data_IF_731378416632
#
_entry.id   IF_731378416632
#
_cell.length_a   1.000
_cell.length_b   1.000
_cell.length_c   1.000
_cell.angle_alpha   90.00
_cell.angle_beta   90.00
_cell.angle_gamma   90.00
#
_symmetry.space_group_name_H-M   'P 1'
#
loop_
_entity.id
_entity.type
_entity.pdbx_description
1 polymer ?
#
# COMPACT_ATOMS: atom_id res chain seq x y z
N UNK A 1 -27.84 -0.65 5.76
CA UNK A 1 -26.93 -0.41 6.68
C UNK A 1 -25.75 0.08 5.90
N UNK A 2 -25.29 1.67 5.99
CA UNK A 2 -23.64 1.92 5.36
C UNK A 2 -22.84 1.03 6.25
N UNK A 3 -22.11 0.57 5.68
CA UNK A 3 -20.82 0.23 5.73
C UNK A 3 -19.18 1.57 5.99
N UNK A 4 -19.19 1.88 6.85
CA UNK A 4 -18.33 2.81 7.31
C UNK A 4 -16.88 2.56 7.29
N UNK A 5 -15.76 2.71 6.07
CA UNK A 5 -14.32 2.35 6.52
C UNK A 5 -13.92 2.72 7.73
N UNK A 6 -13.59 1.34 8.22
CA UNK A 6 -12.90 1.22 9.57
C UNK A 6 -11.29 1.40 9.30
N UNK A 7 -10.86 2.98 10.17
CA UNK A 7 -9.75 3.32 10.51
C UNK A 7 -8.90 2.77 10.90
N UNK A 8 -7.88 1.93 11.39
CA UNK A 8 -7.01 2.06 12.13
C UNK A 8 -5.62 2.60 12.11
N UNK A 9 -5.18 2.65 13.09
CA UNK A 9 -4.05 3.13 13.43
C UNK A 9 -3.24 2.77 14.11
N UNK A 10 -1.85 3.07 14.03
CA UNK A 10 -0.72 2.34 14.98
C UNK A 10 -0.58 2.65 16.38
N UNK A 11 -0.55 1.47 17.34
CA UNK A 11 0.19 1.87 18.66
C UNK A 11 0.85 2.02 19.41
N UNK A 12 1.41 3.13 18.58
CA UNK A 12 2.77 3.09 19.02
C UNK A 12 3.39 2.82 20.59
N UNK A 13 2.72 3.08 21.63
CA UNK A 13 2.74 2.29 22.95
C UNK A 13 2.41 1.51 23.77
N UNK A 14 2.13 0.32 22.40
CA UNK A 14 1.58 -0.74 22.80
C UNK A 14 2.81 -2.06 23.78
N UNK A 15 4.13 -1.40 23.87
CA UNK A 15 4.97 -2.08 24.42
C UNK A 15 5.92 -1.39 25.31
N UNK A 16 4.86 -0.42 26.18
CA UNK A 16 5.81 0.69 27.22
C UNK A 16 6.91 1.05 26.48
N UNK A 17 7.36 1.68 25.69
CA UNK A 17 7.92 2.13 24.58
C UNK A 17 7.62 2.75 23.15
N UNK A 18 8.09 3.75 22.87
CA UNK A 18 7.55 4.28 21.22
C UNK A 18 8.30 3.51 20.41
N UNK A 19 7.70 2.65 19.62
CA UNK A 19 8.21 1.37 18.80
C UNK A 19 6.81 1.45 17.81
N UNK A 20 7.50 1.86 16.29
CA UNK A 20 6.89 2.19 14.95
C UNK A 20 6.96 1.20 14.38
N UNK A 21 6.88 -0.34 15.00
CA UNK A 21 6.75 -1.46 14.10
C UNK A 21 5.90 -2.54 14.85
N UNK A 22 5.07 -3.31 14.56
CA UNK A 22 4.93 -4.51 15.54
C UNK A 22 4.91 -5.99 14.95
N UNK A 23 4.72 -7.14 15.11
CA UNK A 23 4.48 -8.21 14.39
C UNK A 23 3.62 -9.32 15.12
N UNK A 24 2.02 -9.13 14.51
CA UNK A 24 0.76 -9.61 15.21
C UNK A 24 0.54 -11.51 14.11
N UNK A 25 1.02 -12.31 14.95
CA UNK A 25 0.48 -13.65 14.28
C UNK A 25 -1.34 -13.20 14.35
N UNK A 26 -1.70 -14.11 13.34
CA UNK A 26 -3.32 -13.61 12.72
C UNK A 26 -4.54 -14.35 13.58
N UNK A 27 -4.07 -15.49 14.02
CA UNK A 27 -5.03 -16.53 14.73
C UNK A 27 -5.51 -16.15 15.56
N UNK A 28 -4.75 -14.71 16.40
CA UNK A 28 -4.96 -14.65 17.69
C UNK A 28 -5.84 -13.01 17.75
N UNK A 29 -5.75 -12.42 16.40
CA UNK A 29 -6.57 -11.70 15.99
C UNK A 29 -7.98 -11.89 15.39
N UNK A 30 -8.07 -13.39 14.59
CA UNK A 30 -8.91 -13.75 13.87
C UNK A 30 -10.45 -13.97 14.47
N UNK A 31 -10.49 -13.75 15.81
CA UNK A 31 -12.08 -12.95 16.66
C UNK A 31 -12.24 -11.62 16.37
N UNK A 32 -11.38 -10.62 15.45
CA UNK A 32 -11.56 -9.47 15.42
C UNK A 32 -11.38 -9.48 13.64
N UNK A 33 -11.56 -10.22 12.78
CA UNK A 33 -11.76 -10.35 11.38
C UNK A 33 -13.41 -10.17 11.04
N UNK A 34 -13.49 -9.23 10.67
CA UNK A 34 -15.06 -8.61 10.59
C UNK A 34 -14.94 -8.87 8.83
N UNK A 35 -15.54 -10.15 8.07
CA UNK A 35 -15.67 -10.19 6.44
C UNK A 35 -16.64 -9.38 6.57
N UNK A 36 -16.52 -8.44 5.20
CA UNK A 36 -17.95 -7.65 4.07
C UNK A 36 -17.47 -6.19 5.19
N UNK A 37 -16.34 -5.74 5.73
CA UNK A 37 -16.51 -4.48 6.14
C UNK A 37 -14.88 -3.99 5.53
N UNK A 38 -15.41 -2.94 5.43
CA UNK A 38 -13.94 -1.97 4.38
C UNK A 38 -12.92 -1.86 5.74
N UNK A 39 -11.83 -1.50 5.43
CA UNK A 39 -10.54 -0.89 6.54
C UNK A 39 -9.21 -0.63 5.82
N UNK A 40 -8.82 0.20 6.68
CA UNK A 40 -7.54 0.66 5.88
C UNK A 40 -6.69 1.17 7.52
N UNK A 41 -5.55 1.13 7.14
CA UNK A 41 -4.34 1.28 7.93
C UNK A 41 -3.37 2.59 7.31
N UNK A 42 -3.16 3.70 8.34
CA UNK A 42 -2.52 4.54 8.29
C UNK A 42 -1.06 4.54 8.07
N UNK A 43 -0.68 3.16 8.07
CA UNK A 43 0.42 2.38 8.15
C UNK A 43 1.06 1.11 7.26
N UNK A 44 2.69 1.10 6.36
CA UNK A 44 2.80 -0.19 5.84
C UNK A 44 2.44 -1.54 6.21
N UNK A 45 1.81 -2.16 5.51
CA UNK A 45 1.99 -3.55 6.16
C UNK A 45 2.44 -4.92 4.88
N UNK A 46 3.10 -6.07 5.72
CA UNK A 46 2.92 -7.43 4.76
C UNK A 46 2.28 -8.53 5.49
N UNK A 47 1.72 -8.98 4.99
CA UNK A 47 0.89 -10.31 5.59
C UNK A 47 1.17 -11.50 4.85
N UNK A 48 1.44 -12.43 5.39
CA UNK A 48 2.32 -13.67 5.55
C UNK A 48 1.99 -14.83 5.73
N UNK A 49 0.61 -15.02 4.95
CA UNK A 49 -0.22 -16.34 5.30
C UNK A 49 0.42 -17.64 5.46
N UNK A 50 0.47 -18.27 6.61
CA UNK A 50 1.28 -19.10 7.02
C UNK A 50 -0.18 -20.64 6.64
N UNK A 51 -1.22 -20.35 6.77
CA UNK A 51 -2.39 -21.55 6.52
C UNK A 51 -3.98 -20.90 5.92
N UNK A 52 -4.59 -21.88 5.64
CA UNK A 52 -6.30 -21.79 5.29
C UNK A 52 -6.30 -21.13 3.94
N UNK A 53 -7.30 -20.70 2.83
CA UNK A 53 -7.36 -19.93 2.16
C UNK A 53 -8.37 -18.90 2.37
N UNK A 54 -8.30 -17.34 1.45
CA UNK A 54 -9.19 -16.38 1.86
C UNK A 54 -9.41 -15.86 0.51
N UNK A 55 -9.76 -15.03 0.58
CA UNK A 55 -10.04 -13.96 -0.43
C UNK A 55 -10.19 -12.39 0.31
N UNK A 56 -9.36 -11.51 -0.54
CA UNK A 56 -9.19 -10.01 -0.15
C UNK A 56 -9.68 -9.29 -1.32
N UNK A 57 -10.21 -8.46 -1.08
CA UNK A 57 -10.70 -7.23 -2.28
C UNK A 57 -9.59 -6.10 -1.29
N UNK A 58 -8.73 -5.13 -2.73
CA UNK A 58 -7.88 -4.06 -2.33
C UNK A 58 -8.19 -3.10 -3.55
N UNK A 59 -8.63 -2.03 -2.61
CA UNK A 59 -8.87 -1.00 -4.28
C UNK A 59 -10.17 -1.48 -5.02
N UNK A 60 -10.96 -2.53 -4.92
CA UNK A 60 -11.76 -3.08 -5.41
C UNK A 60 -11.17 -4.42 -6.25
N UNK A 61 -9.83 -4.89 -6.38
CA UNK A 61 -9.63 -6.01 -7.20
C UNK A 61 -9.49 -6.82 -5.83
N UNK A 62 -10.01 -8.15 -6.88
CA UNK A 62 -10.23 -9.30 -5.52
C UNK A 62 -9.29 -10.37 -5.85
N UNK A 63 -8.35 -10.73 -4.52
CA UNK A 63 -7.17 -11.96 -4.58
C UNK A 63 -7.60 -12.98 -3.95
N UNK A 64 -7.52 -14.17 -4.15
CA UNK A 64 -7.21 -15.62 -3.60
C UNK A 64 -6.07 -15.91 -3.23
N UNK A 65 -6.10 -16.07 -1.87
CA UNK A 65 -4.88 -16.60 -0.86
C UNK A 65 -5.12 -17.59 -0.47
N UNK A 66 -3.65 -18.50 -0.58
CA UNK A 66 -3.49 -19.49 0.33
C UNK A 66 -2.27 -19.56 0.97
N UNK A 67 -1.45 -20.77 1.12
CA UNK A 67 -0.25 -20.62 2.11
C UNK A 67 0.94 -20.05 1.17
N UNK A 68 1.62 -19.43 1.63
CA UNK A 68 2.88 -19.09 0.72
C UNK A 68 2.74 -18.11 -0.02
N UNK A 69 1.34 -17.46 0.34
CA UNK A 69 1.39 -15.84 -0.30
C UNK A 69 1.56 -14.93 0.31
N UNK A 70 2.31 -13.73 0.49
CA UNK A 70 2.40 -12.54 0.89
C UNK A 70 1.39 -11.68 0.14
N UNK A 71 1.06 -10.56 1.00
CA UNK A 71 0.44 -9.64 0.22
C UNK A 71 1.09 -7.94 1.36
N UNK A 72 1.83 -7.39 0.31
CA UNK A 72 2.17 -5.84 0.39
C UNK A 72 0.83 -4.89 0.43
N UNK A 73 0.76 -4.36 1.85
CA UNK A 73 -0.52 -3.53 1.78
C UNK A 73 0.18 -1.96 2.42
N UNK A 74 -0.25 -1.11 1.77
CA UNK A 74 0.08 0.33 1.77
C UNK A 74 -0.83 1.13 2.35
N UNK A 75 0.22 2.03 3.55
CA UNK A 75 -0.74 3.10 4.22
C UNK A 75 -2.20 3.30 3.17
N UNK A 76 -3.04 3.77 4.09
CA UNK A 76 -4.35 4.13 3.55
C UNK A 76 -5.10 3.56 2.78
N UNK A 77 -4.91 2.28 2.04
CA UNK A 77 -4.98 1.72 1.13
C UNK A 77 -6.58 1.15 1.66
N UNK A 78 -7.46 1.00 0.97
CA UNK A 78 -8.64 0.53 1.49
C UNK A 78 -8.95 -1.60 1.19
N UNK A 79 -9.29 -1.60 2.15
CA UNK A 79 -9.63 -4.03 1.77
C UNK A 79 -10.42 -4.07 2.45
N UNK A 80 -10.83 -5.27 2.15
CA UNK A 80 -11.86 -5.84 2.67
C UNK A 80 -11.69 -7.49 3.00
N UNK A 81 -12.00 -8.19 4.02
CA UNK A 81 -11.65 -9.51 3.82
C UNK A 81 -13.57 -9.91 3.26
N UNK A 82 -13.12 -11.01 2.33
CA UNK A 82 -14.25 -11.08 1.49
C UNK A 82 -14.76 -12.61 1.86
N UNK A 83 -13.98 -13.81 2.07
CA UNK A 83 -14.27 -14.98 2.88
C UNK A 83 -12.79 -14.93 3.53
N UNK A 84 -13.04 -16.00 4.57
CA UNK A 84 -11.78 -16.67 5.23
C UNK A 84 -12.27 -17.86 5.79
N UNK A 85 -11.39 -19.09 5.97
CA UNK A 85 -11.67 -20.32 6.04
C UNK A 85 -11.53 -20.29 7.63
N UNK A 86 -11.86 -21.65 8.35
CA UNK A 86 -11.56 -21.19 9.81
C UNK A 86 -9.78 -22.03 10.25
N UNK A 87 -9.10 -22.54 9.80
CA UNK A 87 -8.14 -22.83 9.83
C UNK A 87 -7.22 -21.72 8.98
N UNK A 88 -7.75 -20.30 8.83
CA UNK A 88 -6.77 -19.39 8.27
C UNK A 88 -5.86 -18.33 9.11
N UNK A 89 -4.28 -18.53 8.64
CA UNK A 89 -3.46 -18.25 9.86
C UNK A 89 -2.41 -17.39 8.86
N UNK A 90 -1.66 -16.27 9.85
CA UNK A 90 -0.67 -15.80 9.21
C UNK A 90 0.01 -14.64 10.26
N UNK A 91 1.49 -14.41 10.01
CA UNK A 91 1.85 -13.24 10.29
C UNK A 91 1.60 -11.80 9.65
N UNK A 92 1.16 -10.90 10.12
CA UNK A 92 0.80 -9.35 9.83
C UNK A 92 2.34 -8.59 10.27
N UNK A 93 3.02 -8.64 9.67
CA UNK A 93 4.22 -7.71 10.04
C UNK A 93 3.98 -5.92 9.56
N UNK A 94 3.94 -5.02 10.81
CA UNK A 94 3.42 -3.74 10.33
C UNK A 94 4.61 -2.56 10.71
N UNK A 95 4.84 -1.37 9.98
CA UNK A 95 5.53 -0.34 10.78
C UNK A 95 4.72 0.81 9.81
N UNK A 96 5.53 1.99 10.62
CA UNK A 96 5.82 3.33 9.67
C UNK A 96 6.58 3.58 9.09
N UNK A 97 7.23 4.52 8.06
CA UNK A 97 7.53 4.81 7.24
C UNK A 97 9.01 5.45 8.40
N UNK A 98 8.66 6.38 9.63
CA UNK A 98 9.57 7.04 10.54
C UNK A 98 10.57 5.50 11.17
N UNK A 99 9.98 4.77 10.95
CA UNK A 99 10.88 3.21 11.47
C UNK A 99 11.89 3.10 10.61
N UNK A 100 11.57 3.37 9.47
CA UNK A 100 12.53 2.59 8.49
C UNK A 100 13.48 4.23 7.84
N UNK A 101 12.79 5.37 7.47
CA UNK A 101 13.56 6.81 7.15
C UNK A 101 14.72 7.27 7.64
N UNK A 102 14.38 7.50 8.97
CA UNK A 102 14.91 8.27 10.74
C UNK A 102 15.96 7.88 10.56
N UNK A 103 16.08 5.90 10.11
CA UNK A 103 17.53 5.33 10.91
C UNK A 103 18.42 4.98 9.41
N UNK A 104 17.86 5.06 8.47
CA UNK A 104 18.71 4.80 7.12
C UNK A 104 19.18 6.47 6.53
N UNK A 105 18.25 7.41 6.89
CA UNK A 105 18.44 8.61 6.37
C UNK A 105 17.92 8.65 5.22
N UNK A 106 17.14 7.52 4.64
CA UNK A 106 16.65 7.57 3.11
C UNK A 106 15.01 7.90 3.27
N UNK A 107 14.28 9.41 3.22
CA UNK A 107 13.39 9.59 3.06
C UNK A 107 13.02 8.68 1.90
N UNK A 108 13.07 8.47 1.06
CA UNK A 108 12.76 7.34 0.06
C UNK A 108 12.60 6.43 0.24
N UNK A 109 12.58 5.64 1.21
CA UNK A 109 13.21 4.14 1.41
C UNK A 109 12.23 3.09 1.46
N UNK A 110 10.66 3.39 1.78
CA UNK A 110 9.67 3.09 1.60
C UNK A 110 9.34 2.72 -0.05
N UNK A 111 9.73 4.06 -0.79
CA UNK A 111 9.41 4.38 -2.39
C UNK A 111 9.78 3.34 -3.62
N UNK A 112 11.41 2.74 -2.68
CA UNK A 112 12.42 1.64 -2.99
C UNK A 112 11.71 0.27 -3.93
N UNK A 113 10.44 -0.08 -2.66
CA UNK A 113 10.06 -1.34 -3.10
C UNK A 113 9.21 -1.25 -3.87
N UNK A 114 9.38 -2.24 -5.11
CA UNK A 114 8.51 -2.78 -6.35
C UNK A 114 7.21 -2.80 -5.75
N UNK A 115 7.15 -3.60 -4.67
CA UNK A 115 5.73 -3.80 -4.59
C UNK A 115 4.72 -3.17 -3.92
N UNK A 116 4.94 -1.99 -2.83
CA UNK A 116 4.38 -1.18 -2.31
C UNK A 116 3.96 0.23 -3.69
N UNK A 117 4.57 0.18 -5.28
CA UNK A 117 3.98 0.75 -5.58
C UNK A 117 2.32 0.11 -5.99
N UNK A 118 1.63 1.63 -6.61
CA UNK A 118 0.13 1.75 -7.00
C UNK A 118 -0.15 0.63 -8.28
N UNK A 119 0.62 1.04 -9.56
CA UNK A 119 0.79 -0.16 -10.49
C UNK A 119 0.68 -1.46 -10.17
N UNK A 120 1.37 -1.84 -9.55
CA UNK A 120 2.30 -3.23 -9.20
C UNK A 120 1.05 -4.63 -8.31
N UNK A 121 1.02 -5.27 -8.44
CA UNK A 121 -0.10 -6.30 -8.14
C UNK A 121 0.71 -6.49 -6.48
N UNK A 122 -0.32 -6.55 -5.17
CA UNK A 122 -0.04 -6.68 -3.88
C UNK A 122 0.29 -7.60 -3.50
N UNK A 123 0.35 -8.59 -4.28
CA UNK A 123 0.87 -10.28 -3.98
C UNK A 123 1.78 -10.51 -4.95
N UNK A 124 2.68 -11.41 -3.62
CA UNK A 124 3.83 -12.13 -4.10
C UNK A 124 3.58 -13.50 -3.64
N UNK A 125 3.89 -15.02 -4.31
CA UNK A 125 3.75 -16.00 -3.90
C UNK A 125 5.36 -16.90 -3.91
N UNK A 126 5.47 -16.96 -2.96
CA UNK A 126 6.74 -17.83 -2.66
C UNK A 126 7.08 -18.76 -2.75
N UNK A 127 7.91 -19.64 -2.79
CA UNK A 127 8.78 -21.01 -2.82
C UNK A 127 8.70 -21.47 -1.20
N UNK A 128 8.37 -23.03 -1.16
CA UNK A 128 8.49 -23.24 0.53
C UNK A 128 9.75 -23.23 1.07
N UNK A 129 10.93 -22.95 0.48
CA UNK A 129 12.03 -22.37 1.29
C UNK A 129 12.34 -21.52 1.92
N UNK A 130 12.23 -20.43 1.01
CA UNK A 130 11.66 -18.82 1.00
C UNK A 130 10.93 -18.47 1.98
N UNK A 131 9.80 -19.20 1.94
CA UNK A 131 8.49 -18.85 2.62
C UNK A 131 8.69 -19.13 4.22
N UNK A 132 9.39 -20.61 4.74
CA UNK A 132 9.96 -20.73 5.97
C UNK A 132 10.69 -19.80 6.34
N UNK A 133 11.39 -19.25 5.68
CA UNK A 133 12.45 -17.85 6.13
C UNK A 133 12.12 -16.99 6.51
N UNK A 134 10.76 -16.55 5.87
CA UNK A 134 10.20 -15.29 6.23
C UNK A 134 9.21 -15.65 7.44
N UNK A 135 8.54 -16.76 7.52
CA UNK A 135 8.22 -16.76 8.79
C UNK A 135 8.55 -17.20 9.58
N UNK A 136 10.15 -17.60 9.27
CA UNK A 136 10.56 -17.53 10.81
C UNK A 136 11.72 -16.62 11.18
N UNK A 137 11.59 -15.80 10.56
CA UNK A 137 11.68 -13.93 10.78
C UNK A 137 10.47 -13.51 11.52
N UNK A 138 9.58 -13.12 11.23
CA UNK A 138 8.08 -13.35 11.69
C UNK A 138 8.69 -13.40 13.47
N UNK A 139 8.81 -14.97 13.53
CA UNK A 139 8.96 -15.67 14.80
C UNK A 139 10.05 -14.57 15.21
N UNK A 140 11.14 -14.40 15.22
CA UNK A 140 11.74 -13.66 15.80
C UNK A 140 11.54 -12.35 16.05
N UNK A 141 11.08 -11.48 14.85
CA UNK A 141 10.25 -10.00 15.41
C UNK A 141 9.54 -10.24 16.53
N UNK A 142 8.56 -11.53 16.77
CA UNK A 142 8.07 -11.91 17.44
C UNK A 142 8.53 -12.19 19.02
N UNK A 143 9.42 -12.36 18.94
CA UNK A 143 10.10 -12.90 20.23
C UNK A 143 10.65 -11.62 20.91
N UNK A 144 11.24 -10.58 20.36
CA UNK A 144 12.30 -9.58 20.26
C UNK A 144 11.26 -8.64 20.43
N UNK A 145 9.56 -8.66 20.14
CA UNK A 145 9.04 -7.65 20.62
C UNK A 145 8.06 -7.74 21.95
N UNK A 146 8.67 -8.81 22.55
CA UNK A 146 7.68 -9.65 23.64
C UNK A 146 8.64 -9.46 24.77
N UNK A 147 10.35 -9.15 24.63
CA UNK A 147 11.05 -8.78 25.68
C UNK A 147 12.16 -7.92 25.31
N UNK A 148 11.75 -6.48 24.64
CA UNK A 148 12.56 -5.52 24.27
C UNK A 148 13.90 -5.02 25.41
N UNK A 149 15.20 -4.91 24.42
CA UNK A 149 16.17 -4.14 24.96
C UNK A 149 16.54 -3.36 24.78
N UNK A 150 17.56 -2.39 24.99
CA UNK A 150 17.97 -0.90 24.40
C UNK A 150 18.37 -0.91 23.28
N UNK A 151 18.62 -2.24 22.77
CA UNK A 151 19.21 -2.12 21.20
C UNK A 151 18.25 -2.79 20.16
N UNK A 152 17.77 -3.43 20.65
CA UNK A 152 15.55 -4.27 19.95
C UNK A 152 15.18 -3.43 18.52
N UNK A 153 15.41 -1.93 18.40
CA UNK A 153 14.86 -1.57 17.82
C UNK A 153 15.64 -1.31 16.54
N UNK A 154 17.30 -1.43 16.47
CA UNK A 154 18.47 -1.67 16.13
C UNK A 154 18.12 -3.25 15.14
N UNK A 155 18.00 -4.35 16.03
CA UNK A 155 17.42 -5.76 15.59
C UNK A 155 16.45 -6.02 14.85
N UNK A 156 15.35 -5.45 15.39
CA UNK A 156 13.90 -5.29 14.66
C UNK A 156 14.21 -4.90 13.20
N UNK A 157 15.10 -3.54 13.32
CA UNK A 157 15.16 -2.69 11.54
C UNK A 157 15.92 -3.93 11.32
N UNK A 158 17.23 -4.33 11.55
CA UNK A 158 17.97 -5.70 9.91
C UNK A 158 17.13 -6.31 9.78
N UNK A 159 16.11 -7.07 11.28
CA UNK A 159 15.26 -7.99 10.60
C UNK A 159 14.25 -7.73 9.20
N UNK A 160 13.87 -6.37 9.56
CA UNK A 160 13.14 -5.79 8.90
C UNK A 160 13.23 -5.34 7.26
N UNK A 161 14.38 -5.18 7.33
CA UNK A 161 15.32 -4.62 6.04
C UNK A 161 15.77 -5.53 5.21
N UNK A 162 16.21 -6.59 5.85
CA UNK A 162 16.80 -7.63 5.52
C UNK A 162 15.56 -8.58 4.41
N UNK A 163 14.09 -8.69 5.42
CA UNK A 163 12.78 -9.15 4.70
C UNK A 163 12.71 -8.06 3.41
N UNK A 164 12.33 -7.08 3.91
CA UNK A 164 12.10 -6.18 2.43
C UNK A 164 13.25 -6.29 1.44
N UNK A 165 13.93 -5.77 1.33
CA UNK A 165 15.28 -6.22 0.43
C UNK A 165 14.97 -7.99 -0.66
N UNK A 166 15.05 -8.91 0.03
CA UNK A 166 14.97 -9.91 -0.29
C UNK A 166 13.26 -10.35 -0.82
N UNK A 167 11.83 -9.97 -0.46
CA UNK A 167 11.15 -10.02 -0.96
C UNK A 167 11.17 -9.19 -2.14
N UNK A 168 11.75 -7.87 -2.21
CA UNK A 168 11.75 -7.19 -3.68
C UNK A 168 12.12 -7.57 -4.58
N UNK A 169 13.72 -8.47 -4.27
CA UNK A 169 14.41 -9.38 -5.12
C UNK A 169 13.37 -9.79 -6.10
N UNK A 170 12.60 -10.91 -5.31
CA UNK A 170 11.89 -12.13 -5.67
C UNK A 170 10.82 -11.25 -6.81
N UNK A 171 10.32 -10.21 -5.83
CA UNK A 171 9.10 -9.22 -6.75
C UNK A 171 9.81 -8.99 -7.99
N UNK A 172 10.89 -8.61 -7.97
CA UNK A 172 11.50 -8.29 -9.26
C UNK A 172 11.18 -9.19 -10.47
N UNK A 173 12.26 -10.14 -10.13
CA UNK A 173 11.84 -11.46 -10.85
C UNK A 173 10.90 -11.78 -11.10
N UNK A 174 9.75 -12.61 -10.18
CA UNK A 174 8.71 -12.86 -10.69
C UNK A 174 7.30 -11.85 -12.11
N UNK A 175 8.11 -10.87 -11.21
CA UNK A 175 6.79 -9.91 -12.19
C UNK A 175 7.67 -8.97 -13.35
N UNK A 176 8.83 -9.82 -13.39
CA UNK A 176 10.25 -9.15 -14.91
C UNK A 176 10.61 -7.98 -14.80
N UNK A 177 10.11 -7.10 -13.39
CA UNK A 177 10.71 -5.38 -13.18
C UNK A 177 11.92 -5.35 -13.66
N UNK A 178 11.91 -3.98 -14.01
CA UNK A 178 13.63 -3.18 -13.68
C UNK A 178 13.79 -2.76 -12.52
N UNK A 179 14.96 -2.86 -12.17
CA UNK A 179 15.99 -3.07 -11.19
C UNK A 179 16.64 -1.58 -10.84
N UNK A 180 16.42 -0.63 -11.83
CA UNK A 180 16.68 0.16 -11.85
C UNK A 180 16.13 1.76 -10.94
N UNK A 181 15.02 1.25 -10.43
CA UNK A 181 14.79 2.07 -9.25
C UNK A 181 15.09 2.59 -8.17
N UNK A 182 16.70 1.82 -7.75
CA UNK A 182 17.45 2.06 -7.22
C UNK A 182 18.50 3.74 -7.01
N UNK A 183 18.30 3.50 -8.29
CA UNK A 183 19.16 4.42 -9.24
C UNK A 183 18.41 5.71 -9.82
N UNK A 184 17.32 5.91 -9.73
CA UNK A 184 16.43 6.88 -10.03
C UNK A 184 15.85 7.54 -9.35
N UNK A 185 17.18 8.72 -8.93
CA UNK A 185 16.65 9.43 -7.57
C UNK A 185 15.05 10.76 -8.32
N UNK A 186 14.99 10.91 -9.39
CA UNK A 186 13.67 11.48 -9.86
C UNK A 186 12.83 10.87 -10.12
N UNK A 187 12.48 9.21 -10.15
CA UNK A 187 11.35 8.51 -10.44
C UNK A 187 10.68 8.45 -8.75
N UNK A 188 11.74 8.08 -7.74
CA UNK A 188 11.50 7.69 -6.92
C UNK A 188 10.99 9.13 -5.62
N UNK A 189 11.75 10.36 -6.17
CA UNK A 189 11.16 11.86 -5.42
C UNK A 189 9.66 12.18 -6.15
N UNK A 190 10.02 11.41 -7.38
CA UNK A 190 8.21 11.62 -7.89
C UNK A 190 7.16 11.41 -7.44
N UNK A 191 7.08 9.76 -7.20
CA UNK A 191 6.15 8.92 -6.49
C UNK A 191 6.05 9.63 -5.26
N UNK A 192 7.19 9.48 -4.27
CA UNK A 192 6.59 9.85 -2.81
C UNK A 192 5.99 11.65 -3.13
N UNK A 193 6.00 12.71 -3.71
CA UNK A 193 5.72 13.60 -4.03
C UNK A 193 4.03 13.54 -4.33
N UNK A 194 4.10 12.38 -5.35
CA UNK A 194 2.52 11.93 -5.89
C UNK A 194 1.77 11.54 -4.82
N UNK A 195 2.21 10.49 -3.98
CA UNK A 195 1.54 10.36 -2.93
C UNK A 195 1.14 11.76 -2.21
N UNK A 196 2.07 12.29 -1.51
CA UNK A 196 1.79 13.59 -0.45
C UNK A 196 0.61 14.66 -1.13
N UNK A 197 0.73 14.35 -2.51
CA UNK A 197 0.22 15.74 -3.00
C UNK A 197 -0.83 15.73 -3.99
N UNK A 198 -1.23 14.30 -4.47
CA UNK A 198 -2.20 13.68 -5.56
C UNK A 198 -3.64 14.46 -5.27
N UNK A 199 -3.91 14.46 -4.31
CA UNK A 199 -5.16 15.40 -4.04
C UNK A 199 -5.42 17.00 -4.18
N UNK A 200 -4.37 18.09 -4.00
CA UNK A 200 -4.12 19.05 -4.17
C UNK A 200 -3.43 19.62 -6.12
N UNK A 201 -2.56 18.48 -6.15
CA UNK A 201 -1.56 18.76 -7.07
C UNK A 201 -2.20 17.56 -8.33
N UNK A 202 -2.30 17.93 -9.57
CA UNK A 202 -2.88 16.89 -10.57
C UNK A 202 -2.02 17.43 -11.94
N UNK A 203 -1.14 18.08 -12.34
CA UNK A 203 -0.53 18.67 -13.33
C UNK A 203 0.89 17.92 -12.97
N UNK A 204 0.97 18.01 -14.28
CA UNK A 204 2.47 18.00 -14.44
C UNK A 204 3.39 18.92 -13.64
N UNK A 205 2.81 19.91 -14.19
CA UNK A 205 3.91 21.46 -14.24
C UNK A 205 4.27 21.29 -12.30
N UNK A 206 2.86 21.04 -11.96
CA UNK A 206 3.22 20.80 -10.40
C UNK A 206 4.33 20.05 -9.71
N UNK A 207 4.60 18.97 -10.44
CA UNK A 207 5.76 18.04 -10.12
C UNK A 207 6.60 18.27 -10.48
N UNK A 208 7.02 19.01 -11.86
CA UNK A 208 8.20 19.29 -12.17
C UNK A 208 8.99 20.75 -11.46
N UNK A 209 7.73 21.25 -10.74
CA UNK A 209 8.13 23.03 -10.17
C UNK A 209 8.52 22.27 -8.68
N UNK A 210 7.84 21.57 -8.33
CA UNK A 210 7.89 20.56 -6.45
C UNK A 210 9.41 20.04 -6.95
N UNK A 211 9.81 19.45 -7.75
CA UNK A 211 11.22 18.13 -8.32
C UNK A 211 12.06 19.08 -8.85
N UNK A 212 12.26 20.75 -9.16
CA UNK A 212 12.84 21.22 -10.01
C UNK A 212 14.15 20.15 -11.33
N UNK A 213 13.04 20.09 -11.48
CA UNK A 213 12.90 19.38 -13.08
C UNK A 213 12.19 19.73 -14.60
N UNK A 214 12.91 19.42 -15.56
CA UNK A 214 12.15 19.89 -16.63
C UNK A 214 11.02 18.48 -16.94
N UNK A 215 9.91 18.77 -17.54
CA UNK A 215 9.19 17.99 -18.14
C UNK A 215 9.27 16.73 -19.12
N UNK A 216 10.50 16.96 -19.83
CA UNK A 216 11.21 15.92 -20.29
C UNK A 216 11.99 14.76 -19.29
N UNK A 217 13.01 15.22 -18.49
CA UNK A 217 13.54 14.65 -17.08
C UNK A 217 12.84 13.96 -16.79
N UNK A 218 11.55 14.38 -16.08
CA UNK A 218 10.44 13.45 -15.39
C UNK A 218 9.86 12.39 -16.06
N UNK A 219 9.53 12.75 -17.51
CA UNK A 219 8.68 11.65 -18.12
C UNK A 219 10.16 10.65 -18.58
N UNK A 220 10.96 11.03 -18.98
CA UNK A 220 12.10 10.11 -19.25
C UNK A 220 12.35 8.80 -18.22
N UNK A 221 12.51 9.37 -17.25
CA UNK A 221 12.50 8.81 -15.85
C UNK A 221 11.68 8.16 -15.32
N UNK A 222 10.46 8.37 -15.34
CA UNK A 222 9.08 7.79 -15.49
C UNK A 222 8.34 6.30 -16.59
N UNK A 223 9.29 6.88 -17.87
CA UNK A 223 8.39 5.57 -18.80
C UNK A 223 10.19 4.55 -18.65
N UNK A 224 11.29 4.70 -18.18
CA UNK A 224 12.27 3.78 -17.74
C UNK A 224 11.63 3.12 -16.37
N UNK A 225 10.77 3.58 -15.69
CA UNK A 225 11.24 2.93 -14.29
C UNK A 225 10.03 2.17 -14.74
N UNK A 226 8.62 2.59 -14.92
CA UNK A 226 7.18 2.52 -14.97
C UNK A 226 6.40 2.32 -16.56
N UNK A 227 6.92 2.29 -17.26
CA UNK A 227 6.79 1.97 -18.91
C UNK A 227 5.34 2.83 -19.25
N UNK A 228 5.45 4.24 -18.19
CA UNK A 228 4.36 4.62 -18.32
C UNK A 228 4.76 6.28 -19.01
N UNK A 229 4.17 7.46 -18.91
CA UNK A 229 4.15 8.50 -19.22
C UNK A 229 3.55 9.20 -17.79
N UNK A 230 3.99 10.14 -17.47
CA UNK A 230 3.96 11.10 -15.82
C UNK A 230 2.05 11.52 -16.11
N UNK A 231 1.91 11.97 -17.20
CA UNK A 231 0.47 11.77 -17.16
C UNK A 231 0.06 10.87 -16.78
N UNK A 232 0.09 9.09 -17.64
CA UNK A 232 -0.83 8.42 -17.15
C UNK A 232 -0.96 8.14 -15.36
N UNK A 233 0.67 8.25 -14.97
CA UNK A 233 0.68 7.57 -13.59
C UNK A 233 -0.33 8.69 -12.55
N UNK A 234 0.01 9.98 -12.70
CA UNK A 234 -0.58 10.99 -11.90
C UNK A 234 -2.07 10.46 -12.11
N UNK A 235 -2.61 10.55 -13.89
CA UNK A 235 -4.32 10.28 -13.55
C UNK A 235 -4.22 8.93 -12.87
N UNK A 236 -3.57 7.71 -13.22
CA UNK A 236 -4.16 6.55 -12.69
C UNK A 236 -4.36 6.63 -10.82
N UNK A 237 -3.48 7.09 -10.37
CA UNK A 237 -2.84 7.84 -9.02
C UNK A 237 -4.45 8.17 -8.75
N UNK A 238 -4.63 9.00 -9.58
CA UNK A 238 -5.87 10.36 -9.05
C UNK A 238 -7.31 9.28 -9.09
N UNK A 239 -7.40 8.10 -9.96
CA UNK A 239 -8.84 7.67 -10.27
C UNK A 239 -9.00 6.54 -9.11
N UNK A 240 -7.62 6.51 -8.34
CA UNK A 240 -7.72 5.91 -7.10
C UNK A 240 -8.20 6.36 -6.21
N UNK A 241 -7.91 7.58 -5.59
CA UNK A 241 -8.37 8.67 -4.98
C UNK A 241 -9.74 9.20 -4.90
N UNK A 242 -10.74 9.09 -6.05
CA UNK A 242 -11.59 9.23 -6.33
C UNK A 242 -12.54 7.67 -6.04
N UNK A 243 -12.31 6.59 -6.81
CA UNK A 243 -12.78 5.51 -6.00
C UNK A 243 -13.12 5.08 -4.77
N UNK A 244 -11.88 5.67 -4.38
CA UNK A 244 -11.78 5.35 -2.65
C UNK A 244 -12.93 6.73 -1.80
N UNK A 245 -12.91 7.58 -2.96
CA UNK A 245 -13.83 8.31 -1.84
C UNK A 245 -15.72 7.84 -2.38
N UNK A 246 -15.51 7.47 -3.37
CA UNK A 246 -16.93 7.18 -4.03
C UNK A 246 -17.16 5.71 -3.09
N UNK A 247 -16.53 5.21 -2.72
CA UNK A 247 -16.75 3.68 -2.11
C UNK A 247 -16.95 4.18 -0.50
N UNK A 248 -15.86 4.52 -0.25
CA UNK A 248 -15.61 4.82 1.55
C UNK A 248 -15.94 5.79 1.97
N UNK A 249 -16.66 6.86 1.65
CA UNK A 249 -16.58 8.23 2.14
C UNK A 249 -18.44 8.63 2.12
N UNK A 250 -18.78 9.47 2.95
CA UNK A 250 -20.34 9.71 2.86
C UNK A 250 -20.77 11.12 2.05
N UNK A 251 -19.39 11.53 1.66
CA UNK A 251 -19.17 12.63 1.18
C UNK A 251 -19.66 12.51 -0.32
N UNK A 252 -21.42 13.58 -1.00
CA UNK A 252 -21.33 13.78 -2.09
C UNK A 252 -20.52 13.99 -3.36
N UNK A 253 -21.17 14.04 -4.66
CA UNK A 253 -20.26 14.14 -5.93
C UNK A 253 -19.65 15.46 -5.78
N UNK A 254 -20.67 16.47 -5.52
CA UNK A 254 -19.93 17.51 -5.52
C UNK A 254 -18.73 17.91 -4.43
N UNK A 255 -18.60 17.40 -3.29
CA UNK A 255 -17.40 17.28 -2.26
C UNK A 255 -16.33 17.14 -2.95
N UNK A 256 -16.62 15.68 -3.39
CA UNK A 256 -15.28 15.02 -4.13
C UNK A 256 -14.66 15.86 -5.56
N UNK A 257 -15.55 16.48 -5.87
CA UNK A 257 -15.34 17.42 -6.81
C UNK A 257 -14.35 18.55 -6.40
N UNK A 258 -14.72 19.18 -5.67
CA UNK A 258 -14.19 20.16 -5.06
C UNK A 258 -12.95 19.55 -4.40
N UNK A 259 -13.12 18.76 -3.81
CA UNK A 259 -11.81 18.80 -2.41
C UNK A 259 -10.37 17.54 -3.73
N UNK A 260 -11.21 17.14 -4.39
CA UNK A 260 -10.03 16.99 -5.43
C UNK A 260 -9.27 17.96 -6.75
N UNK A 261 -9.98 18.74 -6.67
CA UNK A 261 -9.42 20.32 -7.43
C UNK A 261 -9.83 19.96 -8.65
N UNK A 262 -11.48 19.43 -9.23
CA UNK A 262 -11.70 19.68 -10.33
C UNK A 262 -12.49 20.84 -10.60
N UNK A 263 -12.49 21.43 -12.04
CA UNK A 263 -13.05 22.48 -12.35
C UNK A 263 -14.59 22.82 -12.43
N UNK A 264 -14.89 21.35 -12.57
CA UNK A 264 -16.34 21.83 -12.77
C UNK A 264 -16.75 19.83 -12.97
N UNK A 265 -18.13 19.43 -12.14
CA UNK A 265 -18.83 18.08 -12.00
C UNK A 265 -18.45 17.90 -13.41
N UNK A 266 -18.81 18.25 -14.81
CA UNK A 266 -18.71 17.38 -15.77
C UNK A 266 -17.40 17.37 -16.40
N UNK A 267 -16.75 17.81 -16.11
CA UNK A 267 -15.13 17.58 -15.96
C UNK A 267 -14.99 16.33 -15.26
N UNK A 268 -15.20 16.38 -13.88
CA UNK A 268 -15.08 14.65 -13.55
C UNK A 268 -15.50 13.58 -13.68
N UNK A 269 -16.97 14.23 -14.08
CA UNK A 269 -17.71 13.15 -14.64
C UNK A 269 -17.30 11.85 -15.91
N UNK A 270 -16.52 12.86 -16.97
CA UNK A 270 -16.30 13.02 -18.15
C UNK A 270 -15.29 11.87 -18.24
N UNK A 271 -13.73 12.47 -16.86
CA UNK A 271 -12.32 11.98 -16.51
C UNK A 271 -12.79 10.84 -15.72
N UNK A 272 -13.91 10.32 -14.77
CA UNK A 272 -14.07 9.04 -14.47
C UNK A 272 -14.75 7.86 -15.32
N UNK A 273 -15.49 8.43 -15.87
CA UNK A 273 -16.66 7.36 -17.03
C UNK A 273 -15.67 7.11 -18.21
N UNK A 274 -14.59 7.67 -18.45
CA UNK A 274 -13.73 7.41 -19.69
C UNK A 274 -12.80 6.51 -19.22
N UNK A 275 -12.42 6.54 -17.34
CA UNK A 275 -11.18 5.29 -17.19
C UNK A 275 -12.54 4.06 -16.73
N UNK A 276 -13.33 4.30 -16.52
CA UNK A 276 -14.15 3.55 -15.41
C UNK A 276 -15.03 2.54 -16.39
N UNK A 277 -15.47 3.19 -17.65
CA UNK A 277 -16.51 2.75 -18.03
C UNK A 277 -17.79 3.40 -17.77
N UNK A 278 -18.31 3.51 -16.47
CA UNK A 278 -19.21 4.03 -15.50
C UNK A 278 -19.06 5.52 -14.82
N UNK A 279 -20.31 5.96 -14.80
CA UNK A 279 -20.44 7.40 -14.17
C UNK A 279 -20.13 7.02 -12.88
N UNK A 280 -19.66 8.01 -11.90
CA UNK A 280 -19.72 8.37 -10.57
C UNK A 280 -20.81 7.42 -9.64
N UNK A 281 -22.02 8.42 -9.71
CA UNK A 281 -23.19 7.38 -9.09
C UNK A 281 -23.15 5.94 -9.97
N UNK A 282 -23.08 5.47 -10.53
CA UNK A 282 -23.47 3.99 -11.37
C UNK A 282 -22.07 3.16 -10.49
N UNK A 283 -20.76 3.75 -10.57
CA UNK A 283 -20.22 3.27 -9.92
C UNK A 283 -20.28 3.19 -8.44
N UNK A 284 -20.88 4.42 -7.46
CA UNK A 284 -21.21 3.92 -6.35
C UNK A 284 -22.32 2.79 -6.45
N UNK A 285 -23.09 2.77 -6.99
CA UNK A 285 -24.61 2.20 -6.93
C UNK A 285 -24.02 0.67 -6.80
N UNK A 286 -23.00 0.17 -7.63
CA UNK A 286 -23.17 -0.82 -8.27
C UNK A 286 -21.92 -1.62 -6.95
N UNK A 287 -20.78 -0.98 -6.65
CA UNK A 287 -19.58 -1.19 -5.77
C UNK A 287 -20.06 -1.11 -4.43
N UNK A 288 -20.30 0.10 -4.02
CA UNK A 288 -20.94 0.52 -2.65
C UNK A 288 -22.30 -0.74 -2.43
N UNK A 289 -21.73 -1.39 -1.16
CA UNK A 289 -22.87 -2.32 -0.67
C UNK A 289 -23.39 -1.97 1.14
#
# INVERSE_FOLDING_TARGET
MKLETKRHSFDRKKYDRELLMDCVFFSEVERKVVTGQPFCYDFHGIFIQNSGKAKISIENESFSLNRGCIIFLRANQVREWVAVTTDFSGYLLIFENEFTETFFNDDLFVHRFQFFQISQPPILRCEDQLFSEFVENCKRIGLELNYLRDDSHHYLRSLLYTMLIRMNRIYIEVYRLSTELYQDSISLRFRKSLEENIRSKQRIEDYTELLKVSRSQLNKALNKTAGKSTAVVIRDRLLTEVKRDLLYSDKNISDIVYELGFSDKSNFVRFFKRLTGNTPNEFRSIYRK
#
